data_IF_016145818332
#
_entry.id   IF_016145818332
#
_cell.length_a   1.000
_cell.length_b   1.000
_cell.length_c   1.000
_cell.angle_alpha   90.00
_cell.angle_beta   90.00
_cell.angle_gamma   90.00
#
_symmetry.space_group_name_H-M   'P 1'
#
loop_
_entity.id
_entity.type
_entity.pdbx_description
1 polymer ?
#
# COMPACT_ATOMS: atom_id res chain seq x y z
N UNK A 1 11.00 -3.44 -10.55
CA UNK A 1 11.09 -4.70 -11.04
C UNK A 1 12.56 -5.88 -10.45
N UNK A 2 13.86 -5.21 -9.71
CA UNK A 2 14.43 -5.67 -8.81
C UNK A 2 13.87 -6.93 -7.98
N UNK A 3 12.61 -6.94 -7.78
CA UNK A 3 11.92 -8.09 -7.01
C UNK A 3 10.75 -8.85 -7.77
N UNK A 4 11.26 -8.51 -9.51
CA UNK A 4 10.62 -9.18 -10.42
C UNK A 4 9.29 -8.91 -10.92
N UNK A 5 8.72 -8.22 -10.44
CA UNK A 5 7.75 -7.29 -11.03
C UNK A 5 7.60 -7.16 -12.49
N UNK A 6 7.23 -8.20 -13.45
CA UNK A 6 6.98 -8.01 -14.82
C UNK A 6 6.12 -6.35 -15.59
N UNK A 7 5.34 -6.00 -14.95
CA UNK A 7 4.19 -4.94 -15.08
C UNK A 7 3.91 -4.33 -14.19
N UNK A 8 4.02 -2.80 -13.96
CA UNK A 8 3.94 -1.93 -12.64
C UNK A 8 2.72 -1.25 -13.41
N UNK A 9 1.53 -0.84 -12.82
CA UNK A 9 0.49 0.25 -13.27
C UNK A 9 0.45 1.68 -11.85
N UNK A 10 1.05 2.68 -12.31
CA UNK A 10 1.38 3.46 -11.87
C UNK A 10 0.28 4.37 -11.59
N UNK A 11 -0.71 4.81 -10.54
CA UNK A 11 -1.82 6.50 -10.97
C UNK A 11 -1.52 7.14 -9.56
N UNK A 12 -1.93 8.56 -9.91
CA UNK A 12 -1.33 9.64 -9.05
C UNK A 12 -2.85 10.34 -9.26
N UNK A 13 -3.18 11.21 -8.26
CA UNK A 13 -4.34 12.09 -8.15
C UNK A 13 -3.45 13.44 -9.39
N UNK A 14 -2.58 13.76 -9.50
CA UNK A 14 -2.20 14.42 -10.22
C UNK A 14 -1.31 13.36 -11.45
N UNK A 15 -2.25 13.05 -12.43
CA UNK A 15 -1.60 12.13 -13.20
C UNK A 15 -0.05 12.64 -13.98
N UNK A 16 0.19 14.06 -14.25
CA UNK A 16 1.60 14.28 -14.69
C UNK A 16 2.64 14.03 -14.20
N UNK A 17 1.95 13.73 -12.39
CA UNK A 17 3.45 13.65 -11.57
C UNK A 17 3.79 11.40 -11.48
N UNK A 18 2.31 10.93 -12.26
CA UNK A 18 2.71 9.16 -12.23
C UNK A 18 3.53 9.57 -13.69
N UNK A 19 3.06 10.64 -15.05
CA UNK A 19 3.98 10.23 -16.12
C UNK A 19 4.99 10.23 -15.74
N UNK A 20 5.48 11.37 -15.36
CA UNK A 20 7.12 12.51 -15.08
C UNK A 20 7.96 11.31 -14.04
N UNK A 21 7.25 10.64 -13.23
CA UNK A 21 8.04 8.95 -12.41
C UNK A 21 8.10 7.64 -13.39
N UNK A 22 7.29 8.03 -14.26
CA UNK A 22 7.51 6.66 -14.84
C UNK A 22 8.62 6.59 -16.01
N UNK A 23 8.70 8.20 -16.81
CA UNK A 23 9.95 8.72 -17.67
C UNK A 23 11.13 8.29 -16.84
N UNK A 24 10.70 9.09 -15.38
CA UNK A 24 12.49 8.82 -14.71
C UNK A 24 12.75 7.57 -14.64
N UNK A 25 12.08 6.81 -14.75
CA UNK A 25 12.50 4.99 -14.26
C UNK A 25 12.23 4.28 -15.27
N UNK A 26 12.33 4.67 -16.59
CA UNK A 26 11.78 3.80 -18.18
C UNK A 26 12.91 3.23 -18.05
N UNK A 27 14.48 3.35 -18.25
CA UNK A 27 15.03 2.48 -18.16
C UNK A 27 16.07 1.62 -17.36
N UNK A 28 14.80 1.45 -16.32
CA UNK A 28 14.77 0.59 -14.83
C UNK A 28 13.57 -0.66 -15.02
N UNK A 29 12.03 0.20 -15.66
CA UNK A 29 11.32 -0.47 -15.47
C UNK A 29 10.01 -0.07 -16.22
N UNK A 30 9.28 -1.21 -17.07
CA UNK A 30 8.02 -1.07 -17.63
C UNK A 30 6.76 -0.91 -17.12
N UNK A 31 6.05 0.69 -17.07
CA UNK A 31 5.64 1.46 -16.18
C UNK A 31 4.14 2.01 -17.16
N UNK A 32 3.16 1.71 -16.51
CA UNK A 32 2.33 2.20 -17.85
C UNK A 32 1.43 3.07 -16.14
N UNK A 33 1.00 4.19 -17.24
CA UNK A 33 0.57 5.64 -15.94
C UNK A 33 -0.50 5.28 -16.36
N UNK A 34 -1.92 5.32 -14.95
CA UNK A 34 -3.21 5.45 -15.33
C UNK A 34 -3.91 6.75 -14.55
N UNK A 35 -5.12 7.19 -15.17
CA UNK A 35 -5.81 8.27 -14.20
C UNK A 35 -6.06 7.47 -12.79
N UNK A 36 -6.50 8.59 -11.56
CA UNK A 36 -7.15 7.85 -10.95
C UNK A 36 -8.60 6.93 -10.68
N UNK A 37 -9.30 7.31 -11.95
CA UNK A 37 -10.12 6.28 -12.42
C UNK A 37 -10.52 5.38 -13.50
N UNK A 38 -9.76 5.57 -13.83
CA UNK A 38 -8.60 3.83 -14.75
C UNK A 38 -8.47 3.15 -13.77
N UNK A 39 -7.38 3.25 -12.86
CA UNK A 39 -7.33 2.64 -11.59
C UNK A 39 -7.98 2.11 -11.36
N UNK A 40 -9.25 2.51 -10.68
CA UNK A 40 -10.07 2.32 -9.88
C UNK A 40 -11.02 1.27 -10.71
N UNK A 41 -11.48 1.50 -11.97
CA UNK A 41 -11.90 0.74 -13.22
C UNK A 41 -10.95 -0.74 -13.28
N UNK A 42 -9.76 -0.79 -13.53
CA UNK A 42 -8.75 -1.57 -13.36
C UNK A 42 -8.80 -2.52 -12.24
N UNK A 43 -9.04 -2.13 -11.46
CA UNK A 43 -9.12 -3.03 -10.25
C UNK A 43 -10.14 -3.96 -9.90
N UNK A 44 -11.56 -3.36 -10.27
CA UNK A 44 -12.93 -3.97 -10.39
C UNK A 44 -12.87 -4.72 -11.98
N UNK A 45 -12.08 -4.98 -12.89
CA UNK A 45 -12.20 -5.40 -13.88
C UNK A 45 -11.18 -6.45 -14.33
N UNK A 46 -9.59 -5.98 -13.77
CA UNK A 46 -8.85 -7.01 -13.95
C UNK A 46 -8.26 -7.86 -12.47
N UNK A 47 -7.66 -8.87 -12.67
CA UNK A 47 -7.00 -9.45 -11.64
C UNK A 47 -5.55 -8.99 -11.66
N UNK A 48 -4.91 -8.64 -10.49
CA UNK A 48 -3.58 -8.14 -10.06
C UNK A 48 -2.73 -8.98 -9.58
N UNK A 49 -1.83 -9.32 -8.95
CA UNK A 49 -1.24 -9.89 -8.36
C UNK A 49 -0.81 -8.86 -6.75
N UNK A 50 -1.13 -7.62 -6.92
CA UNK A 50 -0.24 -6.93 -5.93
C UNK A 50 -1.32 -5.18 -6.10
N UNK A 51 -1.66 -5.07 -5.21
CA UNK A 51 -2.11 -3.95 -4.97
C UNK A 51 -1.47 -2.86 -4.05
N UNK A 52 -0.96 -1.60 -4.21
CA UNK A 52 -0.39 -1.10 -2.93
C UNK A 52 -0.91 0.51 -3.11
N UNK A 53 -1.95 0.70 -2.13
CA UNK A 53 -2.23 2.26 -1.65
C UNK A 53 -0.62 3.00 -1.24
N UNK A 54 -0.32 3.94 -1.76
CA UNK A 54 1.17 4.59 -1.31
C UNK A 54 0.58 6.08 -1.03
N UNK A 55 -0.75 6.36 -1.26
CA UNK A 55 -1.60 7.89 -0.87
C UNK A 55 -2.06 8.00 0.35
N UNK A 56 -2.64 9.64 0.89
CA UNK A 56 -3.22 9.51 1.65
C UNK A 56 -4.88 8.82 2.46
N UNK A 57 -5.22 8.63 0.74
CA UNK A 57 -6.63 7.84 1.19
C UNK A 57 -6.72 6.83 1.70
N UNK A 58 -8.28 7.41 2.54
CA UNK A 58 -8.25 6.45 3.72
C UNK A 58 -7.71 6.23 5.06
N UNK A 59 -6.90 7.49 4.86
CA UNK A 59 -6.62 8.09 6.60
C UNK A 59 -7.93 8.78 7.13
N UNK A 60 -7.84 9.12 8.32
CA UNK A 60 -9.02 9.66 8.79
C UNK A 60 -8.84 11.57 8.69
N UNK A 61 -9.73 11.40 8.42
CA UNK A 61 -10.60 12.68 7.02
C UNK A 61 -9.95 12.84 5.84
N UNK A 62 -9.62 12.45 5.37
CA UNK A 62 -9.82 12.03 3.98
C UNK A 62 -10.19 10.76 3.03
N UNK A 63 -10.76 11.09 1.31
CA UNK A 63 -11.54 10.31 1.08
C UNK A 63 -10.68 8.86 0.66
N UNK A 64 -12.08 7.74 1.10
CA UNK A 64 -11.61 6.19 1.14
C UNK A 64 -11.29 6.12 -0.53
N UNK A 65 -10.49 4.94 -0.66
CA UNK A 65 -10.70 4.25 -2.00
C UNK A 65 -12.30 3.48 -1.92
N UNK A 66 -12.69 3.26 -2.29
CA UNK A 66 -13.79 2.51 -2.38
C UNK A 66 -14.58 1.77 -3.62
N UNK A 67 -13.45 0.99 -4.92
CA UNK A 67 -13.83 0.10 -5.94
C UNK A 67 -14.17 -1.11 -5.14
N UNK A 68 -14.61 -1.69 -5.92
CA UNK A 68 -15.29 -2.87 -5.28
C UNK A 68 -14.32 -4.24 -5.32
N UNK A 69 -13.40 -4.21 -5.92
CA UNK A 69 -12.31 -5.13 -5.96
C UNK A 69 -13.04 -6.15 -6.91
N UNK A 70 -13.76 -6.49 -7.69
CA UNK A 70 -14.82 -7.08 -8.39
C UNK A 70 -14.20 -8.57 -9.12
N UNK A 71 -12.85 -8.02 -9.72
CA UNK A 71 -12.04 -8.96 -10.49
C UNK A 71 -11.07 -10.18 -9.37
N UNK A 72 -11.03 -9.38 -8.31
CA UNK A 72 -9.69 -9.73 -7.20
C UNK A 72 -9.56 -10.93 -6.48
N UNK A 73 -9.20 -11.88 -6.56
CA UNK A 73 -8.84 -13.37 -6.06
C UNK A 73 -8.23 -13.22 -4.94
N UNK A 74 -7.95 -14.38 -4.08
CA UNK A 74 -7.83 -14.69 -2.62
C UNK A 74 -6.07 -14.71 -2.99
N UNK A 75 -5.47 -15.11 -4.02
CA UNK A 75 -3.95 -14.52 -4.54
C UNK A 75 -3.67 -13.40 -4.43
N UNK A 76 -4.32 -12.46 -4.72
CA UNK A 76 -3.99 -11.20 -4.83
C UNK A 76 -3.76 -10.56 -3.47
N UNK A 77 -2.87 -9.48 -3.38
CA UNK A 77 -2.34 -9.05 -2.03
C UNK A 77 -2.71 -7.52 -2.29
N UNK A 78 -3.33 -7.37 -1.08
CA UNK A 78 -3.34 -5.67 -0.82
C UNK A 78 -2.99 -4.91 0.11
N UNK A 79 -1.97 -4.21 -0.30
CA UNK A 79 -1.38 -3.24 0.66
C UNK A 79 -1.82 -2.24 1.02
N UNK A 80 -1.90 -1.39 2.48
CA UNK A 80 -2.26 -0.12 2.22
C UNK A 80 -1.37 0.44 3.29
N UNK A 81 -0.56 1.53 3.10
CA UNK A 81 0.19 2.33 3.98
C UNK A 81 -0.52 3.12 4.79
N UNK A 82 -1.51 3.26 4.88
CA UNK A 82 -2.13 3.81 6.03
C UNK A 82 -2.27 3.07 7.06
N UNK A 83 -2.13 3.80 8.29
CA UNK A 83 -2.12 3.08 9.54
C UNK A 83 -3.08 3.63 10.42
N UNK A 84 -3.41 4.44 9.86
CA UNK A 84 -4.72 5.19 11.13
C UNK A 84 -5.87 5.99 10.23
N UNK A 85 -6.69 4.74 10.27
CA UNK A 85 -6.95 3.67 10.92
C UNK A 85 -6.38 2.40 10.31
N UNK A 86 -6.33 1.20 10.77
CA UNK A 86 -5.38 0.28 10.55
C UNK A 86 -6.55 -0.61 9.61
N UNK A 87 -7.40 -0.50 9.52
CA UNK A 87 -8.86 -0.91 8.84
C UNK A 87 -9.18 0.29 7.55
N UNK A 88 -8.89 0.20 6.46
CA UNK A 88 -9.60 1.36 5.66
C UNK A 88 -10.65 0.72 4.59
N UNK A 89 -11.33 1.57 4.73
CA UNK A 89 -12.32 0.68 3.18
C UNK A 89 -11.53 -0.15 2.36
N UNK A 90 -10.39 0.28 2.17
CA UNK A 90 -9.69 -0.64 0.83
C UNK A 90 -9.52 -2.34 1.21
N UNK A 91 -8.76 -2.28 2.50
CA UNK A 91 -8.66 -3.22 3.38
C UNK A 91 -9.77 -4.18 3.66
N UNK A 92 -10.68 -3.73 4.30
CA UNK A 92 -11.93 -4.31 4.09
C UNK A 92 -12.80 -4.94 3.76
N UNK A 93 -12.57 -3.70 1.77
CA UNK A 93 -13.40 -4.67 1.06
C UNK A 93 -12.39 -5.85 0.02
N UNK A 94 -10.78 -5.51 0.67
CA UNK A 94 -9.90 -6.94 0.05
C UNK A 94 -10.46 -8.19 0.75
N UNK A 95 -10.76 -7.97 2.04
CA UNK A 95 -10.72 -8.77 3.43
C UNK A 95 -12.17 -9.59 2.79
N UNK A 96 -13.01 -8.73 2.48
CA UNK A 96 -14.73 -9.08 2.05
C UNK A 96 -14.48 -10.41 1.35
N UNK A 97 -13.48 -9.97 -0.17
CA UNK A 97 -13.17 -10.61 -0.98
C UNK A 97 -12.34 -11.92 -1.16
N UNK A 98 -11.94 -12.31 0.22
CA UNK A 98 -11.00 -13.13 0.10
C UNK A 98 -9.48 -13.01 0.26
N UNK A 99 -8.99 -11.58 -0.61
CA UNK A 99 -7.48 -11.32 -0.80
C UNK A 99 -6.67 -10.92 0.63
N UNK A 100 -5.56 -11.11 0.56
CA UNK A 100 -4.45 -11.21 1.30
C UNK A 100 -4.29 -9.73 1.49
N UNK A 101 -4.49 -9.38 3.05
CA UNK A 101 -4.48 -7.99 3.81
C UNK A 101 -3.05 -7.42 4.32
N UNK A 102 -2.72 -6.45 4.08
CA UNK A 102 -1.57 -6.24 4.76
C UNK A 102 -1.74 -4.60 5.14
N UNK A 103 -1.77 -4.10 6.25
CA UNK A 103 -1.19 -2.78 6.86
C UNK A 103 -0.75 -1.86 6.85
N UNK A 104 -0.73 -0.63 7.17
CA UNK A 104 0.34 0.19 6.58
C UNK A 104 1.21 0.45 8.35
N UNK A 105 0.92 -0.73 9.76
CA UNK A 105 1.64 -0.50 10.38
C UNK A 105 2.74 -1.13 10.37
N UNK A 106 2.80 -2.32 10.05
CA UNK A 106 4.30 -3.46 9.53
C UNK A 106 4.98 -2.66 9.06
N UNK A 107 5.02 -1.65 7.85
CA UNK A 107 5.68 -0.74 7.16
C UNK A 107 6.43 0.39 7.95
N UNK A 108 5.41 1.18 8.44
CA UNK A 108 5.61 2.26 10.12
C UNK A 108 7.08 1.26 10.78
N UNK A 109 6.75 0.09 11.58
CA UNK A 109 8.03 -0.47 12.56
C UNK A 109 9.00 -0.58 11.62
N UNK A 110 8.61 -1.22 10.87
CA UNK A 110 10.30 -1.72 9.97
C UNK A 110 11.17 -0.43 9.70
N UNK A 111 10.40 0.73 8.71
CA UNK A 111 11.05 1.67 8.53
C UNK A 111 12.24 2.45 9.48
N UNK A 112 11.23 2.38 10.63
CA UNK A 112 12.15 2.92 11.60
C UNK A 112 13.45 2.13 12.42
N UNK A 113 13.67 1.13 11.87
CA UNK A 113 15.39 0.17 12.06
C UNK A 113 16.05 0.58 11.96
N UNK A 114 16.50 1.15 10.58
CA UNK A 114 17.84 1.84 10.10
C UNK A 114 18.09 2.97 10.92
N UNK A 115 16.97 3.88 10.69
CA UNK A 115 16.96 5.28 11.97
C UNK A 115 17.64 4.76 13.26
N UNK A 116 17.07 4.14 13.65
CA UNK A 116 16.93 4.04 15.07
C UNK A 116 18.59 3.15 15.40
N UNK A 117 19.06 2.16 14.37
CA UNK A 117 20.61 1.65 14.57
C UNK A 117 21.27 2.82 14.66
N UNK A 118 21.07 4.16 13.37
CA UNK A 118 21.81 5.05 13.12
C UNK A 118 22.08 5.98 14.24
N UNK A 119 21.04 6.15 15.33
CA UNK A 119 21.11 6.72 16.04
C UNK A 119 21.36 6.30 17.53
N UNK A 120 21.31 5.44 17.68
CA UNK A 120 21.68 4.18 18.90
C UNK A 120 22.29 3.66 18.89
N UNK A 121 23.25 3.10 17.72
CA UNK A 121 23.94 1.99 17.63
C UNK A 121 23.59 0.33 18.08
N UNK A 122 22.20 0.07 17.87
CA UNK A 122 21.80 -1.02 18.30
C UNK A 122 21.03 -1.68 17.17
N UNK A 123 21.03 -2.78 16.88
CA UNK A 123 19.47 -3.40 16.10
C UNK A 123 18.63 -3.77 17.10
N UNK A 124 17.18 -3.61 16.29
CA UNK A 124 15.70 -3.85 16.86
C UNK A 124 15.23 -4.71 16.03
N UNK A 125 14.21 -5.49 16.87
CA UNK A 125 13.41 -6.47 16.27
C UNK A 125 12.32 -5.95 15.81
N UNK A 126 11.08 -6.51 14.92
CA UNK A 126 9.56 -5.92 15.18
C UNK A 126 9.47 -7.13 15.31
N UNK A 127 8.41 -7.08 16.39
CA UNK A 127 7.59 -8.73 16.56
C UNK A 127 6.78 -8.61 16.99
N UNK A 128 5.50 -9.38 17.36
CA UNK A 128 4.04 -9.43 17.60
C UNK A 128 3.96 -8.16 18.98
N UNK A 129 4.72 -8.91 19.89
CA UNK A 129 4.67 -8.05 20.86
C UNK A 129 5.30 -6.21 20.85
N UNK A 130 5.62 -6.20 19.95
CA UNK A 130 5.98 -4.48 19.89
C UNK A 130 4.79 -3.66 18.78
N UNK A 131 4.84 -4.70 17.83
CA UNK A 131 3.28 -3.97 17.43
C UNK A 131 2.11 -4.20 18.62
N UNK A 132 2.00 -5.26 19.03
CA UNK A 132 0.72 -5.05 19.81
C UNK A 132 0.89 -3.66 20.82
N UNK A 133 2.25 -3.30 21.54
CA UNK A 133 2.02 -1.95 22.22
C UNK A 133 2.04 -0.71 21.39
N UNK A 134 1.96 -1.09 20.39
CA UNK A 134 2.19 0.16 19.27
C UNK A 134 0.68 0.47 19.43
N UNK A 135 -0.34 -0.33 18.71
CA UNK A 135 -1.67 -0.37 18.67
C UNK A 135 -2.55 0.42 19.68
N UNK A 136 -1.90 -0.31 20.75
CA UNK A 136 -2.92 -0.11 22.37
C UNK A 136 -2.33 1.23 22.64
N UNK A 137 -1.08 1.89 22.17
CA UNK A 137 -0.72 3.11 22.81
C UNK A 137 -1.04 4.01 21.95
N UNK A 138 -1.51 3.84 20.71
CA UNK A 138 -1.57 4.97 19.40
C UNK A 138 -3.44 4.82 19.29
N UNK A 139 -3.81 3.83 20.03
CA UNK A 139 -5.48 3.98 19.56
C UNK A 139 -5.78 3.64 18.36
N UNK A 140 -5.15 2.75 17.61
CA UNK A 140 -5.43 1.92 16.43
C UNK A 140 -6.09 1.07 16.28
N UNK A 141 -7.30 0.69 17.24
CA UNK A 141 -7.53 -0.05 17.04
C UNK A 141 -9.57 0.01 17.07
#
# INVERSE_FOLDING_TARGET
QDAGAGHVMLANRTHGRATALAEELADTATIETLTWDDAEALMDQEAVDLIVNTSSRGMKGEHPITCALAAQTPETVVNDIVYSPLQTALLETAAARGCQTVDGLGMLLHQARPAFQAFFGARVSVDAGLRHKVETRVGLR
#
